data_IF_616726951359
#
_entry.id   IF_616726951359
#
_cell.length_a   1.000
_cell.length_b   1.000
_cell.length_c   1.000
_cell.angle_alpha   90.00
_cell.angle_beta   90.00
_cell.angle_gamma   90.00
#
_symmetry.space_group_name_H-M   'P 1'
#
loop_
_entity.id
_entity.type
_entity.pdbx_description
1 polymer ?
#
# COMPACT_ATOMS: atom_id res chain seq x y z
N UNK A 1 15.45 7.14 11.62
CA UNK A 1 16.76 6.50 12.18
C UNK A 1 17.10 4.80 11.61
N UNK A 2 18.08 4.44 11.58
CA UNK A 2 18.68 3.25 11.86
C UNK A 2 18.14 2.38 13.21
N UNK A 3 18.00 1.65 13.26
CA UNK A 3 17.76 0.82 14.59
C UNK A 3 19.62 0.98 14.95
N UNK A 4 20.18 1.18 15.78
CA UNK A 4 21.36 1.19 16.54
C UNK A 4 20.96 0.06 17.45
N UNK A 5 21.62 -1.26 17.72
CA UNK A 5 21.63 -2.34 18.87
C UNK A 5 22.38 -1.12 19.80
N UNK A 6 21.68 -1.22 20.63
CA UNK A 6 22.00 -0.91 22.27
C UNK A 6 22.86 -2.23 22.17
N UNK A 7 24.61 -1.57 21.80
CA UNK A 7 25.64 -2.71 22.14
C UNK A 7 26.00 -2.70 23.48
N UNK A 8 25.55 -2.11 24.05
CA UNK A 8 26.12 -3.14 25.69
C UNK A 8 25.38 -3.80 26.18
N UNK A 9 24.34 -4.53 25.72
CA UNK A 9 23.45 -5.52 25.98
C UNK A 9 24.03 -7.29 25.40
N UNK A 10 24.47 -6.46 23.90
CA UNK A 10 25.26 -7.98 22.91
C UNK A 10 26.36 -8.16 24.03
N UNK A 11 27.26 -7.05 24.24
CA UNK A 11 28.59 -7.07 25.00
C UNK A 11 28.35 -8.08 26.70
N UNK A 12 26.88 -7.46 27.22
CA UNK A 12 26.96 -7.92 28.83
C UNK A 12 26.85 -9.82 28.59
N UNK A 13 25.73 -9.61 26.92
CA UNK A 13 25.52 -11.57 27.43
C UNK A 13 26.42 -12.06 26.64
N UNK A 14 27.45 -11.46 25.93
CA UNK A 14 28.65 -12.24 25.39
C UNK A 14 30.07 -12.27 26.73
N UNK A 15 30.00 -11.11 27.40
CA UNK A 15 30.84 -11.05 28.60
C UNK A 15 29.90 -12.16 30.18
N UNK A 16 28.90 -12.73 30.15
CA UNK A 16 28.49 -13.09 31.22
C UNK A 16 28.13 -14.79 30.83
N UNK A 17 29.03 -14.97 29.35
CA UNK A 17 29.24 -16.61 29.33
C UNK A 17 28.20 -17.04 29.16
N UNK A 18 27.07 -16.67 28.38
CA UNK A 18 25.65 -17.03 27.82
C UNK A 18 25.74 -17.38 26.56
N UNK A 19 25.87 -18.64 26.04
CA UNK A 19 25.57 -18.64 24.87
C UNK A 19 23.93 -18.49 24.28
N UNK A 20 23.47 -17.28 24.44
CA UNK A 20 21.84 -17.51 24.49
C UNK A 20 21.10 -16.92 23.33
N UNK A 21 21.93 -16.24 22.60
CA UNK A 21 22.22 -16.09 20.87
C UNK A 21 21.53 -17.32 20.48
N UNK A 22 22.93 -18.58 20.67
CA UNK A 22 22.74 -19.65 19.71
C UNK A 22 21.48 -20.67 20.33
N UNK A 23 20.79 -20.28 21.67
CA UNK A 23 20.24 -21.06 22.31
C UNK A 23 18.79 -20.86 21.72
N UNK A 24 18.22 -19.62 21.59
CA UNK A 24 17.60 -18.23 20.60
C UNK A 24 17.60 -19.42 19.40
N UNK A 25 18.63 -19.45 18.85
CA UNK A 25 18.79 -19.41 17.00
C UNK A 25 18.41 -21.36 17.27
N UNK A 26 19.29 -21.78 17.80
CA UNK A 26 18.50 -23.67 18.20
C UNK A 26 16.65 -23.92 18.57
N UNK A 27 16.62 -23.10 19.15
CA UNK A 27 15.56 -23.26 19.26
C UNK A 27 14.21 -22.41 18.16
N UNK A 28 14.79 -21.67 17.42
CA UNK A 28 14.11 -21.14 16.35
C UNK A 28 14.17 -22.34 15.06
N UNK A 29 15.93 -22.92 15.08
CA UNK A 29 15.52 -23.87 13.53
C UNK A 29 15.05 -25.05 14.72
N UNK A 30 14.84 -25.61 15.70
CA UNK A 30 13.75 -26.70 15.49
C UNK A 30 12.33 -26.74 15.27
N UNK A 31 12.09 -24.85 15.67
CA UNK A 31 10.58 -24.94 14.56
C UNK A 31 10.45 -24.43 13.21
N UNK A 32 11.31 -23.93 12.93
CA UNK A 32 11.47 -23.69 11.27
C UNK A 32 12.78 -23.82 10.76
N UNK A 33 13.28 -24.63 10.54
CA UNK A 33 14.66 -25.10 9.97
C UNK A 33 15.04 -24.36 8.54
N UNK A 34 16.06 -23.83 8.53
CA UNK A 34 16.28 -22.98 7.20
C UNK A 34 15.55 -22.02 7.13
N UNK A 35 15.02 -21.62 7.63
CA UNK A 35 14.04 -20.50 7.28
C UNK A 35 14.50 -19.13 7.21
N UNK A 36 14.81 -18.53 6.30
CA UNK A 36 15.43 -17.04 5.85
C UNK A 36 15.03 -16.19 6.64
N UNK A 37 13.72 -16.00 7.57
CA UNK A 37 13.92 -15.21 8.80
C UNK A 37 14.56 -15.61 9.76
N UNK A 38 15.04 -16.46 10.31
CA UNK A 38 15.69 -16.94 11.79
C UNK A 38 16.63 -15.57 12.48
N UNK A 39 17.39 -14.63 11.35
CA UNK A 39 18.09 -13.33 11.99
C UNK A 39 16.98 -12.54 12.63
N UNK A 40 15.45 -12.37 11.94
CA UNK A 40 14.73 -11.10 12.20
C UNK A 40 14.22 -12.14 13.66
N UNK A 41 13.43 -13.16 13.59
CA UNK A 41 13.06 -13.56 14.53
C UNK A 41 14.16 -13.52 16.04
N UNK A 42 15.02 -14.08 15.88
CA UNK A 42 16.14 -13.75 16.99
C UNK A 42 16.00 -12.58 17.64
N UNK A 43 16.44 -11.43 16.50
CA UNK A 43 16.65 -10.39 17.15
C UNK A 43 14.97 -9.76 17.76
N UNK A 44 14.70 -10.56 17.60
CA UNK A 44 12.66 -9.95 17.80
C UNK A 44 12.88 -10.87 19.44
N UNK A 45 13.33 -11.89 19.78
CA UNK A 45 13.34 -12.36 20.95
C UNK A 45 14.27 -11.62 21.88
N UNK A 46 15.06 -11.33 21.32
CA UNK A 46 16.33 -10.98 22.25
C UNK A 46 15.94 -8.86 22.53
N UNK A 47 15.16 -8.70 21.71
CA UNK A 47 14.19 -7.23 21.90
C UNK A 47 13.15 -7.46 23.86
N UNK A 48 12.45 -8.98 23.32
CA UNK A 48 11.93 -9.39 24.41
C UNK A 48 12.48 -9.31 26.00
N UNK A 49 13.65 -10.44 25.43
CA UNK A 49 14.85 -10.62 27.10
C UNK A 49 15.20 -9.41 27.45
N UNK A 50 15.54 -8.21 26.49
CA UNK A 50 15.84 -6.81 27.05
C UNK A 50 15.27 -6.74 27.66
N UNK A 51 13.87 -5.98 27.35
CA UNK A 51 13.48 -5.54 28.34
C UNK A 51 12.80 -6.40 29.44
N UNK A 52 12.74 -8.00 29.22
CA UNK A 52 12.57 -8.44 30.63
C UNK A 52 13.62 -7.93 31.88
N UNK A 53 15.04 -7.92 31.11
CA UNK A 53 15.85 -7.79 32.01
C UNK A 53 15.75 -6.56 32.69
N UNK A 54 15.17 -5.39 31.87
CA UNK A 54 14.80 -4.45 32.34
C UNK A 54 14.02 -4.30 33.41
N UNK A 55 12.88 -5.09 33.43
CA UNK A 55 11.78 -4.86 33.92
C UNK A 55 11.37 -4.09 34.65
N UNK A 56 11.30 -2.61 33.63
CA UNK A 56 10.82 -1.39 34.67
C UNK A 56 9.35 -1.18 34.90
N UNK A 57 8.40 -1.27 33.46
CA UNK A 57 7.25 -1.33 33.80
C UNK A 57 5.93 -2.15 33.26
N UNK A 58 5.13 -2.47 34.06
CA UNK A 58 4.07 -3.80 33.64
C UNK A 58 3.63 -3.36 32.29
N UNK A 59 2.99 -2.23 32.35
CA UNK A 59 1.73 -1.27 31.08
C UNK A 59 2.56 -1.60 29.96
N UNK A 60 4.15 -1.08 29.82
CA UNK A 60 4.44 -1.09 29.20
C UNK A 60 4.51 -2.66 28.39
N UNK A 61 5.16 -2.97 29.28
CA UNK A 61 4.76 -4.90 28.83
C UNK A 61 3.79 -5.59 28.37
N UNK A 62 2.61 -5.20 28.79
CA UNK A 62 1.61 -5.41 28.44
C UNK A 62 0.92 -4.71 27.13
N UNK A 63 1.25 -3.50 26.53
CA UNK A 63 1.15 -2.78 25.31
C UNK A 63 1.91 -3.39 23.96
N UNK A 64 2.87 -3.62 24.52
CA UNK A 64 4.13 -4.64 23.53
C UNK A 64 3.59 -5.89 23.50
N UNK A 65 2.70 -6.75 24.26
CA UNK A 65 2.32 -7.73 24.28
C UNK A 65 1.05 -7.57 23.37
N UNK A 66 0.07 -6.89 23.68
CA UNK A 66 -1.02 -7.01 22.94
C UNK A 66 -0.80 -6.48 21.57
N UNK A 67 0.08 -5.17 21.25
CA UNK A 67 0.40 -5.10 19.54
C UNK A 67 1.30 -6.07 19.02
N UNK A 68 1.85 -7.08 19.21
CA UNK A 68 2.22 -7.97 19.04
C UNK A 68 1.52 -9.22 18.84
N UNK A 69 0.35 -9.00 19.25
CA UNK A 69 -1.02 -10.79 18.99
C UNK A 69 -1.51 -9.72 18.18
N UNK A 70 -1.89 -8.62 17.99
CA UNK A 70 -2.56 -8.21 16.85
C UNK A 70 -2.03 -7.74 15.37
N UNK A 71 -0.49 -7.49 15.90
CA UNK A 71 0.11 -7.83 14.42
C UNK A 71 0.36 -9.01 13.70
N UNK A 72 0.44 -10.46 14.83
CA UNK A 72 0.20 -11.66 14.34
C UNK A 72 -0.86 -11.74 14.01
N UNK A 73 -2.08 -11.75 14.34
CA UNK A 73 -3.25 -12.40 14.05
C UNK A 73 -3.71 -11.80 12.64
N UNK A 74 -3.60 -10.53 12.80
CA UNK A 74 -3.50 -9.84 11.48
C UNK A 74 -2.50 -10.30 10.30
N UNK A 75 -1.30 -10.40 10.12
CA UNK A 75 -0.93 -11.17 9.45
C UNK A 75 -1.04 -12.50 8.96
N UNK A 76 -1.35 -13.03 9.63
CA UNK A 76 -2.12 -14.72 9.81
C UNK A 76 -3.45 -14.38 8.72
N UNK A 77 -3.94 -13.75 9.16
CA UNK A 77 -5.45 -13.64 8.18
C UNK A 77 -5.08 -13.28 7.29
N UNK A 78 -4.54 -11.94 6.71
CA UNK A 78 -4.17 -11.10 5.62
C UNK A 78 -3.62 -11.74 4.89
N UNK A 79 -3.05 -12.94 5.12
CA UNK A 79 -1.58 -13.32 3.89
C UNK A 79 -2.55 -14.60 3.06
N UNK A 80 -3.78 -14.54 3.54
CA UNK A 80 -4.85 -15.71 2.68
C UNK A 80 -5.23 -14.98 1.68
N UNK A 81 -5.09 -13.25 1.60
CA UNK A 81 -5.84 -12.61 0.65
C UNK A 81 -4.72 -11.73 -0.16
N UNK A 82 -3.33 -12.45 -0.39
CA UNK A 82 -2.32 -11.87 -0.43
C UNK A 82 -2.06 -12.58 -2.28
N UNK A 83 -1.89 -11.38 -2.95
CA UNK A 83 -2.17 -11.34 -4.40
C UNK A 83 -3.71 -10.42 -4.99
N UNK A 84 -4.08 -10.59 -4.13
CA UNK A 84 -5.33 -9.68 -4.69
C UNK A 84 -5.26 -8.44 -4.01
N UNK A 85 -5.62 -7.42 -4.99
CA UNK A 85 -5.62 -5.66 -4.68
C UNK A 85 -7.35 -5.41 -3.85
N UNK A 86 -6.45 -4.50 -2.95
CA UNK A 86 -7.45 -4.03 -1.71
C UNK A 86 -7.81 -2.70 -1.59
N UNK A 87 -8.74 -1.80 -1.78
CA UNK A 87 -9.55 -0.66 -1.79
C UNK A 87 -9.77 -0.10 -0.34
N UNK A 88 -9.13 0.55 0.39
CA UNK A 88 -9.60 0.96 1.70
C UNK A 88 -10.43 2.22 1.54
N UNK A 89 -12.06 2.05 2.16
CA UNK A 89 -13.07 2.93 1.76
C UNK A 89 -13.74 3.67 3.14
N UNK A 90 -13.21 4.45 3.59
CA UNK A 90 -13.61 5.72 4.71
C UNK A 90 -14.81 6.62 4.11
N UNK A 91 -15.59 7.13 5.05
CA UNK A 91 -16.27 7.85 4.98
C UNK A 91 -17.04 7.51 6.56
N UNK A 92 -17.96 8.73 6.49
CA UNK A 92 -19.27 8.67 7.64
C UNK A 92 -19.86 7.45 8.11
N UNK A 93 -19.79 7.19 9.57
CA UNK A 93 -20.15 6.11 10.24
C UNK A 93 -21.86 6.56 10.53
N UNK A 94 -22.30 7.46 10.23
CA UNK A 94 -23.21 7.87 10.60
C UNK A 94 -24.44 8.29 9.41
N UNK A 95 -23.82 8.41 8.02
CA UNK A 95 -24.77 8.36 6.54
C UNK A 95 -26.18 7.32 6.60
N UNK A 96 -27.24 7.76 7.23
CA UNK A 96 -28.44 6.54 6.56
C UNK A 96 -28.55 6.30 5.53
N UNK A 97 -29.13 5.12 5.38
CA UNK A 97 -29.57 4.03 4.30
C UNK A 97 -29.84 4.79 3.64
N UNK A 98 -30.63 5.45 3.49
CA UNK A 98 -32.14 6.92 2.72
C UNK A 98 -30.89 7.66 1.93
N UNK A 99 -30.00 8.01 2.38
CA UNK A 99 -29.03 8.75 1.95
C UNK A 99 -28.00 8.77 0.53
N UNK A 100 -28.40 9.52 -0.46
CA UNK A 100 -27.54 9.11 -1.61
C UNK A 100 -26.30 8.85 -1.79
N UNK A 101 -25.29 9.46 -0.78
CA UNK A 101 -24.29 8.86 -0.21
C UNK A 101 -24.13 7.39 0.30
N UNK A 102 -25.34 6.49 0.36
CA UNK A 102 -25.18 5.53 0.92
C UNK A 102 -25.30 4.94 -0.25
N UNK A 103 -26.43 4.70 -1.33
CA UNK A 103 -26.52 4.25 -2.38
C UNK A 103 -25.43 4.12 -3.16
N UNK A 104 -24.62 5.48 -3.39
CA UNK A 104 -23.72 5.60 -4.33
C UNK A 104 -22.31 4.73 -3.02
N UNK A 105 -22.11 4.49 -2.22
CA UNK A 105 -21.02 3.75 -1.86
C UNK A 105 -21.50 2.46 -1.77
N UNK A 106 -22.73 1.86 -1.79
CA UNK A 106 -22.90 0.46 -2.03
C UNK A 106 -22.58 0.44 -3.40
N UNK A 107 -23.08 1.34 -4.24
CA UNK A 107 -23.00 1.02 -5.71
C UNK A 107 -21.41 1.02 -6.02
N UNK A 108 -19.90 1.76 -5.25
CA UNK A 108 -18.90 1.35 -4.83
C UNK A 108 -18.49 0.26 -4.67
N UNK A 109 -18.99 -0.50 -3.74
CA UNK A 109 -18.65 -1.77 -3.35
C UNK A 109 -18.90 -2.57 -4.09
N UNK A 110 -19.72 -2.50 -5.06
CA UNK A 110 -20.28 -3.48 -5.84
C UNK A 110 -19.62 -3.59 -7.09
N UNK A 111 -19.17 -2.20 -7.79
CA UNK A 111 -18.55 -1.71 -8.87
C UNK A 111 -16.71 -2.60 -8.57
N UNK A 112 -16.29 -2.09 -7.19
CA UNK A 112 -14.51 -2.71 -6.82
C UNK A 112 -14.65 -4.15 -6.76
N UNK A 113 -16.00 -4.68 -6.35
CA UNK A 113 -15.87 -5.96 -6.42
C UNK A 113 -15.91 -6.36 -8.14
N UNK A 114 -16.65 -6.18 -8.36
CA UNK A 114 -16.83 -6.90 -9.89
C UNK A 114 -15.06 -6.42 -11.16
N UNK A 115 -14.56 -5.63 -10.42
CA UNK A 115 -13.14 -5.73 -11.04
C UNK A 115 -12.13 -6.46 -10.16
N UNK A 116 -12.57 -7.23 -9.25
CA UNK A 116 -11.88 -8.12 -8.70
C UNK A 116 -10.82 -7.71 -7.38
N UNK A 117 -11.42 -6.60 -6.82
CA UNK A 117 -11.25 -5.37 -5.62
C UNK A 117 -11.23 -6.34 -4.66
N UNK A 118 -10.63 -6.19 -3.36
CA UNK A 118 -11.38 -6.23 -2.52
C UNK A 118 -11.82 -4.90 -1.57
N UNK A 119 -12.34 -4.80 -0.63
CA UNK A 119 -13.18 -3.30 0.23
C UNK A 119 -12.78 -3.70 1.51
N UNK A 120 -11.43 -2.69 1.76
CA UNK A 120 -11.40 -3.04 3.17
C UNK A 120 -12.40 -1.57 3.77
N UNK A 121 -12.82 -1.71 5.21
CA UNK A 121 -13.47 -0.58 5.89
C UNK A 121 -13.26 -0.78 7.19
N UNK A 122 -13.33 0.18 8.06
CA UNK A 122 -13.59 -0.17 9.56
C UNK A 122 -14.62 -0.72 10.06
N UNK A 123 -15.53 -1.53 9.31
CA UNK A 123 -16.12 -2.16 9.64
C UNK A 123 -17.83 -1.27 10.37
N UNK A 124 -17.60 -0.41 10.61
CA UNK A 124 -19.19 -0.19 11.53
C UNK A 124 -20.23 0.33 10.45
N UNK A 125 -21.51 1.10 10.87
CA UNK A 125 -22.22 1.55 10.32
C UNK A 125 -21.85 3.00 9.04
N UNK A 126 -23.14 3.16 8.44
CA UNK A 126 -22.80 4.23 7.49
C UNK A 126 -22.04 3.96 5.82
N UNK A 127 -21.29 4.82 5.32
CA UNK A 127 -20.58 4.46 4.53
C UNK A 127 -20.00 3.23 4.86
N UNK A 128 -19.50 3.02 5.67
CA UNK A 128 -18.98 1.55 5.89
C UNK A 128 -19.39 0.19 5.63
N UNK A 129 -20.75 0.29 6.13
CA UNK A 129 -21.55 -0.85 5.90
C UNK A 129 -22.05 -0.71 4.42
N UNK A 130 -22.61 0.49 4.23
CA UNK A 130 -22.91 0.56 2.74
C UNK A 130 -21.66 -0.13 1.72
N UNK A 131 -20.46 0.12 1.69
CA UNK A 131 -19.69 -0.33 0.67
C UNK A 131 -19.40 -1.65 0.99
N UNK A 132 -19.42 -2.30 2.19
CA UNK A 132 -19.26 -4.17 2.33
C UNK A 132 -20.46 -4.42 1.83
N UNK A 133 -21.51 -3.84 1.90
CA UNK A 133 -23.15 -4.83 1.55
C UNK A 133 -23.18 -5.05 -0.42
N UNK A 134 -22.46 -3.89 -1.15
CA UNK A 134 -22.61 -3.85 -1.99
C UNK A 134 -21.36 -4.74 -2.52
N UNK A 135 -20.00 -5.09 -1.98
CA UNK A 135 -18.79 -5.79 -2.47
C UNK A 135 -19.10 -7.26 -1.92
N UNK A 136 -19.88 -7.59 -0.60
CA UNK A 136 -20.69 -8.70 -0.46
C UNK A 136 -19.44 -9.56 0.48
N UNK A 137 -19.39 -10.69 1.22
CA UNK A 137 -18.39 -10.94 2.20
C UNK A 137 -17.22 -11.64 1.27
N UNK A 138 -17.27 -12.07 0.22
CA UNK A 138 -15.71 -12.69 -0.13
C UNK A 138 -15.21 -11.25 -0.75
N UNK A 139 -15.34 -10.38 -0.33
CA UNK A 139 -14.68 -9.13 -1.31
C UNK A 139 -14.54 -8.26 0.00
N UNK A 140 -15.32 -8.56 1.24
CA UNK A 140 -14.89 -7.63 2.36
C UNK A 140 -14.43 -8.37 3.15
N UNK A 141 -13.13 -7.11 4.04
CA UNK A 141 -12.29 -6.95 4.96
C UNK A 141 -12.75 -6.08 6.15
N UNK A 142 -12.96 -6.31 7.11
CA UNK A 142 -13.80 -5.44 7.90
C UNK A 142 -12.26 -4.99 9.22
N UNK A 143 -11.68 -3.92 9.74
CA UNK A 143 -10.68 -3.55 10.85
C UNK A 143 -11.49 -2.96 11.37
N UNK A 144 -11.94 -3.49 12.33
CA UNK A 144 -12.90 -3.00 13.48
C UNK A 144 -11.60 -2.16 14.58
N UNK A 145 -12.03 -1.45 15.32
CA UNK A 145 -11.32 -0.72 16.83
C UNK A 145 -12.22 -1.37 17.93
N UNK A 146 -12.06 -1.72 18.93
CA UNK A 146 -12.74 -2.19 19.85
C UNK A 146 -12.99 -0.98 21.31
N UNK A 147 -14.04 0.13 21.02
CA UNK A 147 -14.35 1.14 21.69
C UNK A 147 -15.50 0.52 22.97
N UNK A 148 -15.18 1.53 24.01
CA UNK A 148 -15.68 1.09 25.15
C UNK A 148 -17.12 1.58 24.98
N UNK A 149 -18.08 1.70 24.12
CA UNK A 149 -19.44 2.26 23.62
C UNK A 149 -19.64 1.37 22.66
N UNK A 150 -20.88 0.52 22.38
CA UNK A 150 -21.39 -0.71 21.19
C UNK A 150 -21.28 -0.06 20.16
N UNK A 151 -19.88 -0.19 19.19
CA UNK A 151 -20.01 0.02 18.02
C UNK A 151 -20.10 -1.53 17.19
N UNK A 152 -20.99 -1.86 16.82
CA UNK A 152 -21.30 -3.51 16.71
C UNK A 152 -20.40 -3.18 15.01
N UNK A 153 -20.39 -4.58 14.61
CA UNK A 153 -19.69 -4.37 13.06
C UNK A 153 -20.84 -4.66 12.09
N UNK A 154 -20.67 -4.34 10.89
CA UNK A 154 -21.50 -4.25 10.07
C UNK A 154 -22.59 -5.95 9.72
N UNK A 155 -23.87 -6.48 9.13
CA UNK A 155 -23.88 -7.39 9.24
C UNK A 155 -23.50 -8.26 7.66
N UNK A 156 -22.69 -7.74 6.72
CA UNK A 156 -21.70 -8.22 5.59
C UNK A 156 -20.58 -9.01 6.35
N UNK A 157 -19.84 -8.61 7.59
CA UNK A 157 -18.61 -9.31 8.51
C UNK A 157 -18.52 -9.85 9.52
N UNK A 158 -19.27 -9.32 10.21
CA UNK A 158 -19.94 -9.72 11.76
C UNK A 158 -19.99 -10.86 11.89
N UNK A 159 -19.31 -11.68 12.94
CA UNK A 159 -18.73 -13.05 13.13
C UNK A 159 -18.26 -13.89 12.38
N UNK A 160 -17.50 -13.05 11.58
CA UNK A 160 -17.03 -13.72 9.93
C UNK A 160 -15.38 -13.49 10.16
N UNK A 161 -14.62 -14.52 9.60
CA UNK A 161 -13.05 -14.54 9.61
C UNK A 161 -12.48 -13.09 8.92
N UNK A 162 -13.38 -12.24 8.40
CA UNK A 162 -12.77 -11.01 7.99
C UNK A 162 -13.42 -10.24 8.68
N UNK A 163 -13.58 -10.23 9.71
CA UNK A 163 -13.48 -9.22 10.12
C UNK A 163 -12.18 -8.92 11.32
N UNK A 164 -11.35 -8.02 11.30
CA UNK A 164 -10.19 -7.79 12.51
C UNK A 164 -10.45 -7.24 13.44
N UNK A 165 -10.71 -7.50 14.88
CA UNK A 165 -10.92 -6.12 15.60
C UNK A 165 -9.05 -5.96 16.29
N UNK A 166 -8.97 -4.72 16.48
CA UNK A 166 -7.92 -3.96 16.58
C UNK A 166 -8.35 -2.98 18.10
N UNK A 167 -7.46 -3.50 18.94
CA UNK A 167 -7.64 -2.77 20.38
C UNK A 167 -6.85 -1.41 19.83
N UNK A 168 -5.77 -1.07 19.63
CA UNK A 168 -5.05 0.48 19.54
C UNK A 168 -5.43 0.54 18.15
N UNK A 169 -5.45 2.12 17.87
CA UNK A 169 -5.33 2.89 16.68
C UNK A 169 -4.51 2.38 16.00
N UNK A 170 -3.14 2.89 16.44
CA UNK A 170 -1.73 2.75 15.38
C UNK A 170 -1.74 1.06 14.76
N UNK A 171 -2.20 0.49 15.59
CA UNK A 171 -1.73 -1.00 14.94
C UNK A 171 -2.88 -1.03 13.19
N UNK A 172 -4.42 -0.96 14.15
CA UNK A 172 -5.28 -0.45 12.73
C UNK A 172 -5.08 0.13 11.45
N UNK A 173 -4.23 1.79 11.72
CA UNK A 173 -3.72 2.10 10.90
C UNK A 173 -3.03 2.31 9.96
N UNK A 174 -2.16 0.98 10.51
CA UNK A 174 -0.55 0.47 9.92
C UNK A 174 -1.36 -0.54 8.71
N UNK A 175 -2.50 -1.33 9.38
CA UNK A 175 -3.02 -2.19 8.33
C UNK A 175 -4.05 -1.78 7.14
N UNK A 176 -4.08 -0.22 7.34
CA UNK A 176 -5.02 0.36 6.32
C UNK A 176 -4.07 0.48 5.02
N UNK A 177 -3.01 1.12 5.81
CA UNK A 177 -2.43 1.88 4.75
C UNK A 177 -1.34 0.23 4.33
N UNK A 178 -0.99 -0.53 4.72
CA UNK A 178 -0.15 -1.15 4.60
C UNK A 178 -0.65 -2.31 3.38
N UNK A 179 -1.97 -2.78 3.77
CA UNK A 179 -3.22 -3.52 2.99
C UNK A 179 -3.96 -2.87 1.69
N UNK A 180 -3.71 -1.47 1.27
CA UNK A 180 -4.26 -0.60 0.57
C UNK A 180 -3.61 -0.71 -0.35
N UNK A 181 -4.11 -0.84 -1.62
CA UNK A 181 -3.22 -0.74 -2.97
C UNK A 181 -4.31 0.30 -3.74
N UNK A 182 -5.34 1.32 -3.10
CA UNK A 182 -6.04 2.17 -3.39
C UNK A 182 -7.14 2.96 -2.30
N UNK A 183 -7.50 3.93 -2.26
CA UNK A 183 -8.11 4.62 -1.25
C UNK A 183 -9.05 5.61 -2.43
N UNK A 184 -10.40 5.14 -1.65
CA UNK A 184 -11.90 5.87 -1.81
C UNK A 184 -12.47 6.37 -0.32
N UNK A 185 -12.76 7.70 -0.38
CA UNK A 185 -12.70 8.58 0.43
C UNK A 185 -13.80 9.17 0.20
N UNK A 186 -15.15 8.67 0.95
CA UNK A 186 -16.20 9.06 0.57
C UNK A 186 -16.23 10.46 1.84
N UNK A 187 -17.73 11.42 1.67
CA UNK A 187 -17.86 12.35 2.98
C UNK A 187 -17.78 11.95 3.78
N UNK A 188 -17.32 12.85 5.24
CA UNK A 188 -16.72 11.66 6.67
C UNK A 188 -16.96 12.74 7.81
N UNK A 189 -16.66 12.81 8.70
CA UNK A 189 -16.33 12.95 10.25
C UNK A 189 -14.77 13.49 10.51
N UNK A 190 -14.25 13.22 11.30
CA UNK A 190 -13.03 13.63 12.06
C UNK A 190 -12.04 12.49 12.04
N UNK A 191 -12.83 10.81 12.11
CA UNK A 191 -12.57 9.67 11.20
C UNK A 191 -11.73 9.91 9.93
N UNK A 192 -12.83 10.09 8.80
CA UNK A 192 -12.45 10.22 7.79
C UNK A 192 -11.08 11.09 7.21
N UNK A 193 -11.15 12.26 7.92
CA UNK A 193 -10.21 13.28 7.78
C UNK A 193 -8.84 12.85 8.40
N UNK A 194 -8.99 12.03 9.66
CA UNK A 194 -7.76 11.81 10.17
C UNK A 194 -7.08 10.78 8.96
N UNK A 195 -7.65 9.59 8.64
CA UNK A 195 -7.12 8.74 7.67
C UNK A 195 -6.59 9.41 6.39
N UNK A 196 -7.47 10.51 5.61
CA UNK A 196 -6.82 10.85 4.63
C UNK A 196 -5.70 11.62 4.85
N UNK A 197 -5.88 13.06 6.02
CA UNK A 197 -4.30 13.26 5.86
C UNK A 197 -3.12 12.39 5.95
N UNK A 198 -3.40 11.29 7.11
CA UNK A 198 -2.24 10.59 7.57
C UNK A 198 -1.72 9.70 6.01
N UNK A 199 -2.66 8.95 5.31
CA UNK A 199 -2.20 8.30 3.83
C UNK A 199 -1.69 9.47 3.15
N UNK A 200 -1.57 10.73 2.76
CA UNK A 200 -1.70 11.71 1.86
C UNK A 200 -0.32 12.41 2.34
N UNK A 201 -0.23 12.08 3.73
CA UNK A 201 1.80 12.62 4.70
C UNK A 201 2.47 11.29 4.07
N UNK A 202 2.25 9.87 4.50
CA UNK A 202 2.99 8.88 3.95
C UNK A 202 3.44 8.50 2.73
N UNK A 203 2.49 9.23 1.49
CA UNK A 203 2.40 8.91 0.62
C UNK A 203 3.77 10.10 0.06
N UNK A 204 3.43 11.58 0.42
CA UNK A 204 4.12 12.53 0.41
C UNK A 204 5.48 12.48 0.50
N UNK A 205 5.99 11.92 2.11
CA UNK A 205 7.47 11.49 2.32
C UNK A 205 8.09 10.45 2.28
N UNK A 206 7.24 9.65 1.16
CA UNK A 206 7.46 8.53 0.47
C UNK A 206 7.93 7.35 1.63
N UNK A 207 6.96 7.17 2.92
CA UNK A 207 6.92 6.50 3.71
C UNK A 207 5.71 5.49 3.88
N UNK A 208 5.07 5.19 2.59
CA UNK A 208 3.99 4.75 1.94
C UNK A 208 4.05 4.35 0.45
N UNK A 209 4.39 2.97 -0.61
CA UNK A 209 3.76 3.16 -1.85
C UNK A 209 2.86 3.81 -1.88
N UNK A 210 3.68 4.34 -3.50
CA UNK A 210 2.66 5.10 -4.16
C UNK A 210 1.22 4.30 -4.48
N UNK A 211 -0.29 4.52 -4.21
CA UNK A 211 -1.31 4.37 -4.58
C UNK A 211 -2.62 5.53 -4.81
N UNK A 212 -3.37 5.01 -5.42
CA UNK A 212 -4.12 5.93 -6.40
C UNK A 212 -5.14 6.52 -4.88
N UNK A 213 -5.67 7.56 -4.74
CA UNK A 213 -6.33 8.14 -3.73
C UNK A 213 -7.37 9.25 -4.45
N UNK A 214 -8.75 8.66 -4.23
CA UNK A 214 -9.73 9.11 -4.61
C UNK A 214 -10.65 9.68 -3.80
N UNK A 215 -10.61 11.03 -4.12
CA UNK A 215 -12.22 11.82 -3.34
C UNK A 215 -13.24 11.68 -3.86
N UNK A 216 -14.31 10.84 -3.51
CA UNK A 216 -15.54 10.58 -4.25
C UNK A 216 -16.37 11.05 -3.61
N UNK A 217 -17.47 12.66 -4.42
CA UNK A 217 -18.47 13.11 -3.87
C UNK A 217 -19.42 12.46 -4.56
N UNK A 218 -20.62 13.38 -3.90
CA UNK A 218 -21.99 12.99 -4.59
C UNK A 218 -22.23 14.16 -5.72
N UNK A 219 -23.04 13.60 -6.90
CA UNK A 219 -23.17 14.52 -7.95
C UNK A 219 -23.48 15.71 -7.47
N UNK A 220 -22.42 17.22 -7.38
CA UNK A 220 -22.83 18.63 -7.14
C UNK A 220 -22.39 18.90 -5.53
N UNK A 221 -22.10 17.83 -4.72
CA UNK A 221 -21.71 17.76 -3.39
C UNK A 221 -20.40 18.46 -3.66
N UNK A 222 -20.00 19.44 -2.65
CA UNK A 222 -18.72 20.27 -2.52
C UNK A 222 -18.14 19.85 -1.20
N UNK A 223 -17.89 18.77 -0.83
CA UNK A 223 -17.83 18.39 0.90
C UNK A 223 -15.75 18.29 0.13
N UNK A 224 -15.44 17.67 -0.39
CA UNK A 224 -14.36 17.76 -0.81
C UNK A 224 -13.65 18.76 -2.00
N UNK A 225 -14.67 19.37 -2.37
CA UNK A 225 -14.35 20.71 -3.22
C UNK A 225 -13.96 21.60 -2.25
N UNK A 226 -14.53 21.71 -0.82
CA UNK A 226 -14.71 23.02 0.08
C UNK A 226 -12.93 22.31 0.57
N UNK A 227 -12.51 20.81 0.95
CA UNK A 227 -11.68 20.60 1.23
C UNK A 227 -10.40 20.87 0.47
N UNK A 228 -10.36 20.72 -0.72
CA UNK A 228 -9.44 20.89 -1.82
C UNK A 228 -9.20 22.61 -1.81
N UNK A 229 -9.93 23.49 -2.17
CA UNK A 229 -9.91 24.53 -1.84
C UNK A 229 -8.93 25.41 -0.46
N UNK A 230 -9.43 24.54 0.63
CA UNK A 230 -8.94 24.88 2.02
C UNK A 230 -7.17 24.30 1.77
N UNK A 231 -6.76 23.79 1.21
CA UNK A 231 -5.80 22.71 1.07
C UNK A 231 -4.79 23.77 0.39
N UNK A 232 -5.55 23.87 -1.04
CA UNK A 232 -4.95 25.17 -1.81
C UNK A 232 -4.46 26.62 -0.98
N UNK A 233 -5.78 26.89 -0.99
CA UNK A 233 -5.31 28.56 -0.18
C UNK A 233 -4.70 28.57 1.13
N UNK A 234 -4.62 27.19 1.94
CA UNK A 234 -4.06 27.36 2.83
C UNK A 234 -3.15 26.72 3.26
N UNK A 235 -2.57 25.83 2.57
CA UNK A 235 -1.23 24.98 2.78
C UNK A 235 -0.33 25.17 1.46
N UNK A 236 -0.96 25.28 -0.05
CA UNK A 236 -0.16 25.39 -0.90
C UNK A 236 0.40 26.80 -1.43
N UNK A 237 -0.35 27.76 -1.41
CA UNK A 237 -0.53 29.20 -1.49
C UNK A 237 1.12 30.34 -0.33
N UNK A 238 0.48 29.31 1.18
CA UNK A 238 1.58 29.45 2.01
C UNK A 238 2.94 28.47 2.29
N UNK A 239 2.93 27.75 1.03
CA UNK A 239 4.44 26.95 0.68
C UNK A 239 4.53 25.81 1.36
N UNK A 240 3.08 25.20 2.52
CA UNK A 240 3.54 24.06 3.28
C UNK A 240 3.43 22.42 3.02
N UNK A 241 2.96 22.56 1.41
CA UNK A 241 3.25 21.56 0.23
C UNK A 241 3.31 22.01 -0.53
N UNK A 242 4.24 20.69 -1.41
CA UNK A 242 4.51 21.63 -3.13
C UNK A 242 2.97 21.40 -3.73
N UNK A 243 2.94 22.41 -4.92
CA UNK A 243 1.76 22.11 -5.78
C UNK A 243 1.53 21.13 -6.55
N UNK A 244 2.45 20.22 -6.54
CA UNK A 244 2.52 18.92 -7.07
C UNK A 244 1.77 18.07 -6.42
N UNK A 245 1.89 18.31 -4.92
CA UNK A 245 1.23 17.10 -3.72
C UNK A 245 -0.13 17.20 -4.33
N UNK A 246 -0.67 18.15 -4.42
CA UNK A 246 -2.39 17.81 -5.18
C UNK A 246 -2.87 17.49 -6.36
N UNK A 247 -1.56 16.92 -6.67
CA UNK A 247 -1.68 15.39 -7.74
C UNK A 247 -1.81 14.01 -7.07
N UNK A 248 -1.35 14.12 -5.79
CA UNK A 248 -1.79 12.71 -5.20
C UNK A 248 -3.06 12.22 -4.99
N UNK A 249 -4.05 13.68 -5.11
CA UNK A 249 -5.08 12.91 -5.16
C UNK A 249 -6.33 13.37 -6.20
N UNK A 250 -7.59 12.61 -6.75
CA UNK A 250 -8.42 12.75 -8.01
C UNK A 250 -10.19 13.17 -7.25
N UNK A 251 -10.21 14.28 -7.51
CA UNK A 251 -11.86 14.08 -6.67
C UNK A 251 -12.49 13.84 -8.40
N UNK A 252 -13.59 13.02 -7.81
CA UNK A 252 -14.79 12.14 -9.25
C UNK A 252 -15.89 12.35 -7.97
N UNK A 253 -16.92 11.96 -8.87
CA UNK A 253 -18.58 12.56 -8.49
C UNK A 253 -19.61 11.45 -8.99
N UNK A 254 -18.67 10.28 -9.44
CA UNK A 254 -18.94 9.11 -9.81
C UNK A 254 -18.36 8.24 -9.62
N UNK A 255 -18.86 6.56 -9.35
CA UNK A 255 -18.52 5.57 -9.18
C UNK A 255 -17.82 4.79 -9.90
N UNK A 256 -17.97 4.90 -11.38
CA UNK A 256 -17.37 4.29 -12.41
C UNK A 256 -16.67 5.42 -12.56
N UNK A 257 -16.06 6.30 -12.61
CA UNK A 257 -15.45 6.98 -12.83
C UNK A 257 -13.56 7.21 -11.26
N UNK A 258 -14.04 6.40 -10.48
CA UNK A 258 -13.32 6.55 -8.86
C UNK A 258 -12.49 4.95 -9.69
N UNK A 259 -13.66 3.84 -10.05
CA UNK A 259 -13.09 2.36 -10.49
C UNK A 259 -12.14 2.88 -11.55
N UNK A 260 -12.38 2.95 -12.51
CA UNK A 260 -11.30 3.03 -13.80
C UNK A 260 -10.38 4.07 -13.42
N UNK A 261 -10.28 5.19 -12.57
CA UNK A 261 -9.13 5.64 -11.75
C UNK A 261 -8.00 5.22 -11.57
N UNK A 262 -8.66 3.99 -10.46
CA UNK A 262 -8.01 2.95 -9.98
C UNK A 262 -7.09 2.03 -10.81
N UNK A 263 -7.98 1.68 -11.67
CA UNK A 263 -7.63 0.29 -12.86
C UNK A 263 -6.77 0.72 -13.74
N UNK A 264 -6.92 2.12 -14.12
CA UNK A 264 -5.96 3.09 -14.87
C UNK A 264 -4.71 2.93 -14.40
N UNK A 265 -4.46 3.59 -13.06
CA UNK A 265 -3.47 3.61 -12.42
C UNK A 265 -2.64 1.88 -12.42
N UNK A 266 -3.19 0.95 -13.17
CA UNK A 266 -2.35 -0.21 -12.89
C UNK A 266 -2.29 -0.96 -14.00
N UNK A 267 -3.19 -0.06 -14.93
CA UNK A 267 -2.67 -1.00 -16.09
C UNK A 267 -1.57 -1.05 -17.01
N UNK A 268 -0.43 -0.75 -16.41
CA UNK A 268 0.69 -0.64 -16.51
C UNK A 268 1.77 -0.84 -15.18
N UNK A 269 1.55 0.17 -14.70
CA UNK A 269 2.35 0.08 -13.12
C UNK A 269 1.78 -1.02 -12.59
N UNK A 270 2.72 -1.78 -11.96
CA UNK A 270 2.73 -3.11 -10.67
C UNK A 270 3.38 -2.63 -9.71
N UNK A 271 4.23 -2.68 -9.13
CA UNK A 271 4.95 -2.09 -8.26
C UNK A 271 5.98 -1.57 -8.14
N UNK A 272 6.39 -0.38 -6.94
CA UNK A 272 7.66 0.54 -6.86
C UNK A 272 8.61 -0.28 -5.75
N UNK A 273 9.86 -0.09 -5.93
CA UNK A 273 10.81 -0.11 -5.06
C UNK A 273 12.14 0.70 -5.02
N UNK A 274 12.76 0.71 -3.71
CA UNK A 274 13.35 1.30 -3.34
C UNK A 274 14.92 -0.37 -3.66
N UNK A 275 16.02 0.18 -4.69
CA UNK A 275 17.20 -0.89 -4.52
C UNK A 275 18.62 -0.35 -4.49
N UNK A 276 19.08 -0.31 -3.70
CA UNK A 276 19.95 0.85 -3.16
C UNK A 276 19.82 2.16 -3.11
N UNK A 277 20.90 2.30 -4.30
CA UNK A 277 20.43 4.03 -4.38
C UNK A 277 19.39 4.25 -5.77
N UNK A 278 18.73 3.42 -6.36
CA UNK A 278 17.79 3.32 -7.35
C UNK A 278 16.14 3.27 -6.58
N UNK A 279 15.53 3.98 -7.74
CA UNK A 279 14.26 3.77 -7.63
C UNK A 279 13.82 3.12 -8.50
N UNK A 280 13.25 1.86 -8.28
CA UNK A 280 12.65 1.05 -9.23
C UNK A 280 11.01 0.83 -9.60
N UNK A 281 10.33 1.25 -11.06
CA UNK A 281 9.09 1.01 -11.10
C UNK A 281 9.55 0.01 -11.58
N UNK A 282 8.05 -1.51 -11.80
CA UNK A 282 7.70 -2.36 -12.38
C UNK A 282 6.65 -2.26 -13.17
N UNK A 283 6.74 -2.58 -14.22
CA UNK A 283 5.52 -1.92 -15.33
C UNK A 283 5.33 -3.91 -15.76
N UNK A 284 3.93 -3.66 -16.66
CA UNK A 284 3.44 -5.07 -16.92
C UNK A 284 3.96 -4.75 -18.57
N UNK A 285 3.85 -3.97 -18.99
CA UNK A 285 4.69 -3.64 -20.58
C UNK A 285 5.64 -2.87 -20.54
N UNK A 286 6.66 -2.86 -21.29
CA UNK A 286 7.82 -2.10 -21.93
C UNK A 286 6.95 -0.77 -22.49
N UNK A 287 7.68 0.58 -21.79
CA UNK A 287 7.62 1.83 -22.98
C UNK A 287 8.14 1.91 -23.83
N UNK A 288 7.99 2.21 -24.96
CA UNK A 288 8.11 2.51 -26.38
C UNK A 288 9.33 3.61 -25.92
N UNK A 289 10.44 3.05 -27.31
CA UNK A 289 11.40 4.69 -27.42
C UNK A 289 11.06 6.17 -27.40
N UNK A 290 9.57 6.18 -28.19
CA UNK A 290 9.82 7.80 -28.29
C UNK A 290 9.21 8.14 -26.84
N UNK A 291 8.36 7.02 -25.95
CA UNK A 291 7.76 7.66 -24.86
C UNK A 291 8.77 7.87 -23.65
N UNK A 292 9.78 7.18 -23.78
CA UNK A 292 11.51 7.07 -22.89
C UNK A 292 11.82 8.47 -23.22
N UNK A 293 12.10 8.49 -24.38
CA UNK A 293 13.05 10.34 -24.94
C UNK A 293 12.29 11.09 -24.36
N UNK A 294 10.36 11.28 -24.45
CA UNK A 294 10.20 12.43 -24.31
C UNK A 294 9.66 12.28 -22.17
N UNK A 295 10.17 10.92 -21.89
CA UNK A 295 10.09 11.04 -20.15
C UNK A 295 11.76 11.54 -19.69
N UNK A 296 12.21 11.38 -20.36
CA UNK A 296 13.80 11.79 -20.10
C UNK A 296 13.95 13.67 -19.95
N UNK A 297 13.27 14.42 -20.97
CA UNK A 297 12.90 15.76 -20.73
C UNK A 297 11.76 15.76 -19.98
N UNK A 298 11.14 15.42 -19.85
CA UNK A 298 9.47 15.86 -19.05
C UNK A 298 9.80 15.66 -17.91
N UNK A 299 10.35 14.30 -16.88
CA UNK A 299 10.70 14.11 -15.69
C UNK A 299 11.85 14.19 -15.33
N UNK A 300 13.25 14.82 -15.94
CA UNK A 300 14.51 15.13 -15.69
C UNK A 300 14.30 15.10 -14.12
N UNK A 301 13.26 16.38 -13.35
CA UNK A 301 13.70 16.82 -12.50
C UNK A 301 13.59 15.84 -11.06
N UNK A 302 12.84 14.81 -11.67
CA UNK A 302 12.67 13.24 -10.35
C UNK A 302 13.96 13.14 -10.08
N UNK A 303 15.01 12.90 -11.36
CA UNK A 303 16.69 12.26 -11.31
C UNK A 303 17.21 13.33 -10.40
N UNK A 304 18.37 12.46 -9.95
CA UNK A 304 19.31 13.19 -9.20
C UNK A 304 20.54 13.20 -9.87
N UNK A 305 20.78 11.81 -10.11
CA UNK A 305 21.90 11.93 -11.43
C UNK A 305 21.51 10.85 -12.66
N UNK A 306 22.20 10.71 -13.27
CA UNK A 306 21.73 9.77 -14.73
C UNK A 306 20.24 9.90 -15.09
N UNK A 307 19.90 9.27 -16.05
CA UNK A 307 18.64 8.93 -17.01
C UNK A 307 17.79 7.95 -16.41
N UNK A 308 16.76 8.22 -16.82
CA UNK A 308 15.72 6.89 -17.08
C UNK A 308 16.81 5.73 -17.76
N UNK A 309 16.30 4.65 -17.03
CA UNK A 309 16.69 3.09 -17.62
C UNK A 309 15.93 2.24 -17.83
N UNK A 310 14.80 1.88 -18.77
CA UNK A 310 14.31 0.75 -18.86
C UNK A 310 15.28 -0.57 -19.04
N UNK A 311 14.43 -1.64 -18.87
CA UNK A 311 15.37 -2.95 -18.45
C UNK A 311 14.60 -4.13 -18.07
N UNK A 312 14.71 -5.11 -18.56
CA UNK A 312 14.56 -6.71 -18.26
C UNK A 312 15.03 -7.54 -16.92
N UNK A 313 14.52 -8.45 -16.47
CA UNK A 313 14.44 -8.56 -15.44
C UNK A 313 16.38 -9.02 -15.31
N UNK A 314 17.22 -8.72 -14.53
CA UNK A 314 18.79 -9.43 -14.96
C UNK A 314 18.96 -10.39 -13.32
N UNK A 315 17.91 -11.05 -12.47
CA UNK A 315 18.48 -11.22 -11.27
C UNK A 315 19.37 -10.75 -10.25
N UNK A 316 18.01 -9.22 -10.04
CA UNK A 316 18.43 -8.25 -9.26
C UNK A 316 18.22 -9.12 -7.85
N UNK A 317 18.78 -8.87 -6.71
CA UNK A 317 19.07 -9.54 -5.48
C UNK A 317 17.44 -9.43 -4.68
N UNK A 318 17.08 -9.87 -3.69
CA UNK A 318 15.69 -9.44 -3.36
C UNK A 318 14.82 -9.16 -4.22
N UNK A 319 14.80 -9.53 -5.55
CA UNK A 319 13.37 -9.62 -6.57
C UNK A 319 12.73 -11.26 -6.16
N UNK A 320 11.33 -11.08 -6.38
CA UNK A 320 10.81 -12.78 -6.34
C UNK A 320 10.74 -13.18 -7.82
N UNK A 321 10.95 -14.00 -7.82
CA UNK A 321 11.23 -14.86 -9.12
C UNK A 321 10.57 -14.44 -10.01
N UNK A 322 8.79 -14.82 -9.52
CA UNK A 322 7.61 -14.46 -9.76
C UNK A 322 7.25 -13.36 -10.73
N UNK A 323 8.23 -12.47 -10.40
CA UNK A 323 7.98 -11.07 -11.23
C UNK A 323 8.86 -10.68 -12.29
N UNK A 324 9.58 -11.95 -12.70
CA UNK A 324 10.57 -11.95 -13.88
C UNK A 324 10.37 -11.30 -15.01
N UNK A 325 8.83 -11.85 -15.53
CA UNK A 325 8.57 -11.05 -16.54
C UNK A 325 7.93 -9.95 -16.68
N UNK A 326 8.21 -9.34 -15.91
CA UNK A 326 7.69 -7.70 -15.49
C UNK A 326 8.97 -6.87 -16.34
N UNK A 327 8.82 -5.85 -16.93
CA UNK A 327 9.46 -4.71 -17.44
C UNK A 327 10.02 -3.92 -15.84
N UNK A 328 10.95 -3.09 -16.22
CA UNK A 328 11.73 -2.34 -15.17
C UNK A 328 12.31 -1.30 -15.60
N UNK A 329 12.10 0.24 -14.81
CA UNK A 329 12.01 1.42 -15.33
C UNK A 329 13.16 1.73 -13.79
N UNK A 330 14.28 2.30 -13.76
CA UNK A 330 15.51 2.62 -13.06
C UNK A 330 15.85 3.57 -12.86
N UNK A 331 15.92 4.93 -12.03
CA UNK A 331 16.41 5.59 -12.13
C UNK A 331 17.24 6.44 -10.75
N UNK A 332 17.77 7.17 -10.59
CA UNK A 332 18.02 8.03 -8.99
C UNK A 332 17.33 8.76 -8.88
N UNK A 333 16.03 8.78 -8.63
CA UNK A 333 14.92 9.28 -7.55
C UNK A 333 15.59 10.47 -7.02
N UNK A 334 14.94 11.88 -6.76
CA UNK A 334 15.29 12.94 -5.37
C UNK A 334 14.53 12.24 -4.58
N UNK A 335 13.75 11.30 -4.33
CA UNK A 335 12.67 11.21 -3.11
C UNK A 335 12.06 12.29 -2.09
N UNK A 336 11.79 13.92 -3.08
CA UNK A 336 11.33 14.96 -3.13
C UNK A 336 10.35 15.14 -2.84
N UNK A 337 9.61 14.74 -4.29
CA UNK A 337 8.46 15.07 -5.46
C UNK A 337 8.17 14.00 -5.50
N UNK A 338 6.93 13.38 -4.37
CA UNK A 338 6.21 12.14 -5.02
C UNK A 338 4.74 12.35 -5.63
N UNK A 339 4.38 14.23 -5.49
CA UNK A 339 3.29 14.33 -6.20
C UNK A 339 3.89 14.76 -8.02
N UNK A 340 4.66 14.94 -8.42
CA UNK A 340 5.57 14.78 -9.41
C UNK A 340 6.04 13.41 -9.93
N UNK A 341 6.39 12.43 -8.93
CA UNK A 341 6.27 10.74 -9.18
C UNK A 341 5.21 10.56 -9.58
N UNK A 342 3.68 10.44 -9.10
CA UNK A 342 2.20 10.28 -9.13
C UNK A 342 2.16 10.72 -10.55
N UNK A 343 2.64 12.01 -11.46
CA UNK A 343 2.63 11.84 -13.03
C UNK A 343 3.12 11.01 -13.44
N UNK A 344 4.08 11.12 -12.98
CA UNK A 344 4.87 10.10 -14.18
C UNK A 344 4.38 8.76 -13.65
N UNK A 345 3.86 8.16 -12.77
CA UNK A 345 3.02 6.83 -12.68
C UNK A 345 1.51 7.55 -13.66
N UNK A 346 1.02 8.46 -13.70
CA UNK A 346 0.81 8.83 -14.84
C UNK A 346 0.48 8.79 -16.11
N UNK A 347 1.81 9.28 -16.72
CA UNK A 347 2.25 9.19 -18.31
C UNK A 347 2.54 7.66 -18.60
N UNK A 348 2.99 6.76 -17.90
CA UNK A 348 3.74 5.42 -17.72
C UNK A 348 2.34 4.06 -17.96
N UNK A 349 1.06 4.71 -17.65
CA UNK A 349 0.00 4.05 -17.84
C UNK A 349 -0.70 4.63 -18.82
N UNK A 350 -0.62 5.54 -19.31
CA UNK A 350 -1.17 5.52 -20.93
C UNK A 350 -1.00 5.03 -22.11
N UNK A 351 -2.14 4.36 -22.12
CA UNK A 351 -1.85 3.02 -23.51
C UNK A 351 -1.31 3.55 -24.60
N UNK A 352 -0.92 4.78 -25.08
CA UNK A 352 0.08 5.08 -26.24
C UNK A 352 1.21 4.72 -26.04
N UNK A 353 1.56 4.85 -24.70
CA UNK A 353 3.56 4.91 -24.53
C UNK A 353 4.06 3.94 -24.25
N UNK A 354 3.38 2.81 -24.35
CA UNK A 354 3.40 0.94 -24.28
C UNK A 354 4.66 0.88 -25.62
N UNK A 355 4.95 0.45 -25.83
CA UNK A 355 5.69 -0.52 -26.80
C UNK A 355 4.88 -1.42 -27.27
N UNK A 356 4.21 -1.05 -28.73
CA UNK A 356 3.87 -2.15 -29.42
C UNK A 356 4.46 -3.64 -29.68
N UNK A 357 3.60 -4.41 -29.63
CA UNK A 357 4.08 -6.14 -29.44
C UNK A 357 4.59 -6.43 -30.61
N UNK A 358 5.90 -6.55 -31.03
CA UNK A 358 6.76 -6.87 -31.98
C UNK A 358 6.19 -7.96 -32.78
N UNK A 359 5.59 -7.85 -33.64
CA UNK A 359 5.62 -8.79 -34.89
C UNK A 359 6.01 -9.83 -34.72
N UNK A 360 5.51 -11.47 -34.06
CA UNK A 360 6.45 -12.11 -34.42
C UNK A 360 7.11 -12.48 -35.77
N UNK A 361 8.30 -12.33 -36.18
CA UNK A 361 9.29 -12.43 -37.40
C UNK A 361 8.63 -14.30 -37.71
N UNK A 362 7.49 -14.55 -38.49
CA UNK A 362 7.79 -15.99 -38.84
C UNK A 362 9.53 -16.14 -39.43
N UNK A 363 10.26 -16.79 -38.65
CA UNK A 363 11.25 -17.54 -39.37
C UNK A 363 10.70 -18.54 -40.56
N UNK A 364 10.69 -17.99 -41.99
CA UNK A 364 10.57 -18.38 -42.99
C UNK A 364 11.84 -19.39 -43.02
N UNK A 365 11.51 -20.88 -42.78
CA UNK A 365 12.94 -21.88 -43.15
C UNK A 365 13.17 -21.62 -44.57
N UNK A 366 14.06 -21.41 -44.63
CA UNK A 366 14.51 -22.01 -46.13
C UNK A 366 15.23 -23.15 -46.02
N UNK A 367 14.95 -23.70 -45.72
CA UNK A 367 14.91 -25.27 -46.51
C UNK A 367 15.84 -25.25 -47.99
N UNK A 368 16.69 -24.65 -48.04
CA UNK A 368 17.17 -24.73 -49.50
C UNK A 368 17.79 -26.41 -49.85
N UNK A 369 17.48 -26.72 -51.05
CA UNK A 369 17.61 -28.36 -51.63
C UNK A 369 19.70 -28.54 -51.69
N UNK A 370 19.53 -29.62 -50.81
CA UNK A 370 20.73 -30.16 -51.39
C UNK A 370 20.16 -31.77 -52.21
N UNK A 371 19.80 -31.72 -53.36
CA UNK A 371 20.23 -32.93 -54.26
C UNK A 371 21.51 -33.24 -54.33
N UNK A 372 22.28 -34.33 -53.84
CA UNK A 372 23.10 -35.15 -54.37
C UNK A 372 23.78 -36.18 -53.20
#
# INVERSE_FOLDING_TARGET
>A
MPYQPNDLLSRHFAESGHDLIKKVEEQLNLISPNSPNIPIYRDMILTVLRMAQEDHNRWNAKITLQALRELEQAFRVLEQFKGRRKVTVFGSARTPIEHPLYAMARELGAALARSDLMVITGAGGGIMAAAHEGAGLTHSLGFNITLPFEQHANPTVNGTSNLLPFHFFFTRKLFFVKEADALVLCPGGFGTLDEALEVLTLIQTGKSPLVPVVLLDAPGGTFWQGALNFIHEQLEENRYILPTDMKLVKLVYNVDEAVEHINQFYSNFHSSRWLKQQFLIRMNHPLSDQALEHMQQAFADLCLSDHFHQHAYNGEEHDEAQYSHLARLAFNFNARNHGRLRELVDYINLPENRAQPTPKVQQRARAASKVS
#
